data_IF_082027005113
#
_entry.id   IF_082027005113
#
_cell.length_a   1.000
_cell.length_b   1.000
_cell.length_c   1.000
_cell.angle_alpha   90.00
_cell.angle_beta   90.00
_cell.angle_gamma   90.00
#
_symmetry.space_group_name_H-M   'P 1'
#
loop_
_entity.id
_entity.type
_entity.pdbx_description
1 polymer ?
#
# COMPACT_ATOMS: atom_id res chain seq x y z
N UNK A 1 15.32 -5.44 -6.06
CA UNK A 1 13.88 -4.50 -6.65
C UNK A 1 14.38 -4.67 -8.20
N UNK A 2 13.06 -4.82 -8.81
CA UNK A 2 13.00 -4.90 -10.65
C UNK A 2 12.21 -3.46 -11.15
N UNK A 3 11.56 -3.37 -10.30
CA UNK A 3 10.30 -2.01 -10.97
C UNK A 3 9.51 -1.30 -9.95
N UNK A 4 8.83 -0.74 -10.19
CA UNK A 4 7.96 0.30 -9.03
C UNK A 4 6.52 0.39 -9.68
N UNK A 5 5.77 -0.43 -8.85
CA UNK A 5 4.15 -0.33 -9.16
C UNK A 5 3.48 1.04 -8.90
N UNK A 6 3.80 1.36 -7.84
CA UNK A 6 3.18 2.37 -7.36
C UNK A 6 4.04 3.00 -5.87
N UNK A 7 4.76 3.84 -6.03
CA UNK A 7 5.00 4.74 -5.35
C UNK A 7 4.86 4.97 -3.90
N UNK A 8 3.61 6.63 -4.00
CA UNK A 8 2.78 6.36 -2.58
C UNK A 8 2.18 5.41 -2.49
N UNK A 9 1.73 3.99 -2.98
CA UNK A 9 1.22 2.82 -2.03
C UNK A 9 2.12 1.82 -1.27
N UNK A 10 3.67 2.25 -1.63
CA UNK A 10 4.82 1.36 -1.14
C UNK A 10 4.29 0.60 -2.09
N UNK A 11 4.00 0.21 -3.45
CA UNK A 11 4.12 -1.25 -4.32
C UNK A 11 5.14 -1.26 -4.95
N UNK A 12 5.96 -1.84 -4.71
CA UNK A 12 7.24 -2.60 -5.92
C UNK A 12 7.00 -3.75 -6.61
N UNK A 13 7.67 -4.22 -7.23
CA UNK A 13 8.00 -5.11 -8.21
C UNK A 13 9.73 -6.18 -7.44
N UNK A 14 9.40 -7.04 -7.51
CA UNK A 14 10.92 -7.89 -6.83
C UNK A 14 11.15 -9.21 -7.95
N UNK A 15 12.04 -9.03 -8.77
CA UNK A 15 12.80 -10.25 -9.98
C UNK A 15 11.67 -10.40 -10.92
N UNK A 16 11.05 -9.40 -11.35
CA UNK A 16 9.94 -9.67 -12.17
C UNK A 16 8.33 -10.66 -11.53
N UNK A 17 8.77 -11.06 -11.01
CA UNK A 17 7.35 -12.32 -10.77
C UNK A 17 7.13 -11.83 -9.04
N UNK A 18 7.48 -11.45 -7.88
CA UNK A 18 6.73 -10.86 -7.01
C UNK A 18 6.17 -9.70 -7.03
N UNK A 19 5.92 -9.58 -6.26
CA UNK A 19 4.95 -7.92 -5.72
C UNK A 19 5.89 -7.34 -4.08
N UNK A 20 6.12 -6.93 -3.57
CA UNK A 20 6.58 -6.55 -2.89
C UNK A 20 5.44 -4.73 -2.01
N UNK A 21 4.92 -5.13 -0.61
CA UNK A 21 4.03 -4.35 -0.29
C UNK A 21 4.30 -3.64 0.83
N UNK A 22 5.07 -2.53 0.95
CA UNK A 22 6.00 -1.85 2.21
C UNK A 22 4.80 -0.84 2.77
N UNK A 23 3.25 -1.08 2.50
CA UNK A 23 2.70 0.02 3.47
C UNK A 23 2.31 -0.40 4.88
N UNK A 24 2.51 -1.47 4.99
CA UNK A 24 2.37 -2.07 6.56
C UNK A 24 3.78 -1.61 7.41
N UNK A 25 4.27 -1.29 6.75
CA UNK A 25 5.60 -0.62 8.24
C UNK A 25 5.60 0.57 7.74
N UNK A 26 6.16 1.18 8.62
CA UNK A 26 6.62 3.26 8.71
C UNK A 26 7.85 3.12 7.42
N UNK A 27 7.55 2.99 5.85
CA UNK A 27 8.47 3.52 5.35
C UNK A 27 8.42 4.43 4.73
N UNK A 28 8.36 5.44 5.52
CA UNK A 28 8.85 7.15 4.95
C UNK A 28 10.11 7.46 4.55
N UNK A 29 11.50 6.89 5.12
CA UNK A 29 12.39 7.49 5.05
C UNK A 29 13.06 6.41 3.52
N UNK A 30 12.42 5.00 3.84
CA UNK A 30 13.11 4.37 2.87
C UNK A 30 12.68 4.93 1.33
N UNK A 31 11.59 4.90 0.93
CA UNK A 31 10.37 5.13 0.04
C UNK A 31 11.47 6.12 -1.05
N UNK A 32 12.31 6.90 -0.71
CA UNK A 32 13.23 7.64 -1.29
C UNK A 32 14.09 6.84 -2.02
N UNK A 33 14.69 6.40 -1.22
CA UNK A 33 16.12 5.06 -1.17
C UNK A 33 15.59 3.74 -2.27
N UNK A 34 14.47 3.18 -2.23
CA UNK A 34 13.93 2.14 -2.94
C UNK A 34 13.24 2.42 -4.27
N UNK A 35 14.13 2.20 -5.13
CA UNK A 35 14.16 2.17 -6.56
C UNK A 35 14.53 1.19 -7.89
N UNK A 36 14.20 0.61 -8.65
CA UNK A 36 14.96 -0.38 -9.67
C UNK A 36 16.27 -0.43 -9.60
N UNK A 37 17.27 -1.51 -9.00
CA UNK A 37 18.50 -1.82 -9.16
C UNK A 37 18.78 -1.82 -7.23
N UNK A 38 17.97 -1.67 -6.71
CA UNK A 38 18.08 -1.64 -5.57
C UNK A 38 17.99 -2.85 -4.75
N UNK A 39 18.98 -3.29 -3.71
CA UNK A 39 18.90 -5.12 -2.97
C UNK A 39 18.41 -5.08 -1.64
N UNK A 40 17.58 -5.37 -1.61
CA UNK A 40 16.97 -5.74 -0.36
C UNK A 40 16.90 -6.97 0.45
N UNK A 41 17.59 -7.05 1.64
CA UNK A 41 17.04 -7.93 2.72
C UNK A 41 15.56 -8.23 3.26
N UNK A 42 15.27 -8.88 3.27
CA UNK A 42 13.66 -9.05 4.00
C UNK A 42 13.54 -10.00 5.31
N UNK A 43 13.23 -9.92 6.26
CA UNK A 43 12.93 -10.93 7.43
C UNK A 43 11.71 -10.91 7.83
N UNK A 44 11.43 -12.34 8.42
CA UNK A 44 10.12 -12.66 8.75
C UNK A 44 8.85 -11.56 8.03
N UNK A 45 8.96 -11.36 6.88
CA UNK A 45 7.86 -11.43 5.68
C UNK A 45 6.75 -12.26 5.77
N UNK A 46 5.36 -11.78 5.53
CA UNK A 46 4.33 -12.49 4.84
C UNK A 46 4.67 -12.78 3.18
N UNK A 47 4.32 -13.59 3.25
CA UNK A 47 4.47 -14.60 1.43
C UNK A 47 2.47 -14.89 1.26
N UNK A 48 1.96 -14.13 0.90
CA UNK A 48 0.53 -14.06 0.30
C UNK A 48 0.39 -14.29 -0.81
N UNK A 49 0.06 -15.62 -1.26
CA UNK A 49 -0.62 -16.04 -2.32
C UNK A 49 -1.95 -16.05 -3.23
N UNK A 50 -2.32 -15.50 -3.72
CA UNK A 50 -3.43 -15.57 -4.44
C UNK A 50 -4.31 -14.69 -3.80
N UNK A 51 -3.97 -13.24 -3.30
CA UNK A 51 -4.26 -12.50 -2.41
C UNK A 51 -5.88 -11.51 -3.27
N UNK A 52 -6.15 -12.02 -4.37
CA UNK A 52 -7.02 -10.93 -4.98
C UNK A 52 -6.73 -9.69 -5.15
N UNK A 53 -7.63 -8.95 -5.24
CA UNK A 53 -7.98 -7.49 -5.44
C UNK A 53 -7.44 -6.93 -6.53
N UNK A 54 -6.92 -7.42 -7.46
CA UNK A 54 -6.65 -7.02 -8.88
C UNK A 54 -5.28 -7.38 -9.18
N UNK A 55 -4.37 -7.90 -8.54
CA UNK A 55 -3.27 -8.85 -8.54
C UNK A 55 -3.16 -10.70 -8.59
N UNK A 56 -2.28 -10.74 -10.02
CA UNK A 56 -2.00 -11.93 -9.84
C UNK A 56 -0.52 -13.02 -9.64
N UNK A 57 0.02 -11.59 -9.34
CA UNK A 57 1.52 -12.16 -8.57
C UNK A 57 1.33 -12.59 -7.24
N UNK A 58 1.91 -13.43 -6.40
CA UNK A 58 1.79 -13.43 -4.71
C UNK A 58 2.74 -11.84 -4.52
N UNK A 59 1.98 -11.61 -3.15
CA UNK A 59 2.70 -10.72 -2.39
C UNK A 59 3.82 -10.68 -1.05
N UNK A 60 4.91 -10.40 -1.36
CA UNK A 60 5.42 -10.33 0.08
C UNK A 60 5.02 -9.06 0.55
N UNK A 61 4.90 -9.09 1.75
CA UNK A 61 4.01 -8.03 2.66
C UNK A 61 4.94 -8.24 3.96
N UNK A 62 5.83 -7.47 4.90
CA UNK A 62 6.50 -7.10 5.89
C UNK A 62 5.45 -6.24 6.66
N UNK A 63 5.67 -6.85 8.38
CA UNK A 63 4.32 -6.69 9.23
C UNK A 63 5.19 -5.44 10.13
N UNK A 64 5.30 -5.45 11.82
CA UNK A 64 5.81 -4.28 12.32
C UNK A 64 7.01 -4.90 13.03
N UNK A 65 6.64 -6.61 12.85
CA UNK A 65 7.35 -7.91 13.32
C UNK A 65 8.54 -8.02 12.71
N UNK A 66 8.54 -7.59 11.08
CA UNK A 66 9.70 -8.49 9.89
C UNK A 66 10.64 -7.04 9.93
N UNK A 67 12.13 -7.25 9.87
CA UNK A 67 13.27 -6.25 9.27
C UNK A 67 13.47 -6.00 7.61
N UNK A 68 13.47 -4.76 7.43
CA UNK A 68 13.72 -4.34 5.94
C UNK A 68 15.08 -3.78 5.79
N UNK A 69 16.56 -4.17 5.19
CA UNK A 69 17.46 -3.71 5.49
C UNK A 69 18.13 -4.02 3.96
N UNK A 70 18.83 -2.26 4.01
CA UNK A 70 19.27 -2.23 2.47
C UNK A 70 20.74 -2.52 2.50
N UNK A 71 21.02 -3.54 1.43
CA UNK A 71 22.11 -4.37 1.13
C UNK A 71 22.91 -3.72 0.02
N UNK A 72 22.15 -3.10 -0.87
CA UNK A 72 23.05 -2.84 -1.86
C UNK A 72 22.17 -1.36 -2.69
N UNK A 73 22.74 0.20 -2.60
CA UNK A 73 22.30 0.83 -3.42
C UNK A 73 21.77 0.83 -4.68
N UNK A 74 20.93 1.50 -5.59
CA UNK A 74 20.56 1.41 -7.02
C UNK A 74 21.92 2.04 -7.73
N UNK A 75 22.77 1.68 -8.46
CA UNK A 75 23.25 2.47 -9.35
C UNK A 75 22.84 3.24 -10.61
N UNK A 76 21.13 3.26 -11.01
CA UNK A 76 20.33 3.66 -11.24
C UNK A 76 20.32 5.71 -11.16
N UNK A 77 20.66 6.22 -11.72
CA UNK A 77 20.09 7.94 -11.85
C UNK A 77 18.63 7.58 -11.49
N UNK A 78 18.18 8.52 -10.43
CA UNK A 78 16.74 8.68 -9.93
C UNK A 78 15.98 8.81 -11.49
N UNK A 79 15.39 8.07 -12.14
CA UNK A 79 14.12 8.83 -12.73
C UNK A 79 13.26 9.80 -12.45
N UNK A 80 13.54 10.69 -13.25
CA UNK A 80 12.83 12.34 -13.34
C UNK A 80 11.48 11.49 -12.61
N UNK A 81 10.90 11.59 -11.57
CA UNK A 81 9.89 11.26 -10.70
C UNK A 81 8.31 12.01 -11.13
N UNK A 82 7.80 11.43 -11.91
CA UNK A 82 6.54 12.23 -12.60
C UNK A 82 6.03 13.04 -11.16
N UNK A 83 5.28 14.02 -11.40
CA UNK A 83 4.72 14.80 -9.97
C UNK A 83 3.53 14.48 -9.36
N UNK A 84 3.07 13.18 -10.47
CA UNK A 84 1.88 12.52 -10.23
C UNK A 84 2.22 11.02 -9.28
N UNK A 85 3.33 10.87 -9.35
CA UNK A 85 3.86 9.41 -8.72
C UNK A 85 4.32 9.74 -7.18
N UNK A 86 4.74 11.13 -6.81
CA UNK A 86 5.44 11.23 -5.27
C UNK A 86 3.64 11.83 -4.37
N UNK A 87 3.01 11.90 -5.54
CA UNK A 87 1.80 12.52 -4.09
C UNK A 87 0.64 12.10 -3.63
N UNK A 88 0.32 11.76 -2.67
CA UNK A 88 -0.67 10.94 -2.06
C UNK A 88 -0.23 10.11 -1.21
N UNK A 89 1.25 9.66 -1.01
CA UNK A 89 1.45 8.81 0.34
C UNK A 89 0.46 8.61 1.66
N UNK A 90 0.30 10.05 1.83
CA UNK A 90 -0.88 10.49 3.38
C UNK A 90 -2.11 9.48 2.89
N UNK A 91 -2.65 9.77 1.90
CA UNK A 91 -4.22 9.01 1.83
C UNK A 91 -3.47 7.50 2.02
N UNK A 92 -2.64 7.09 1.57
CA UNK A 92 -2.39 5.07 1.41
C UNK A 92 -2.05 4.82 2.98
N UNK A 93 -1.43 6.43 3.71
CA UNK A 93 -1.00 5.77 5.29
C UNK A 93 -2.38 5.72 5.68
N UNK A 94 -3.69 6.66 5.57
CA UNK A 94 -5.35 6.84 6.41
C UNK A 94 -5.41 5.42 5.78
N UNK A 95 -5.32 5.06 4.72
CA UNK A 95 -5.97 3.33 4.68
C UNK A 95 -5.48 1.95 5.28
N UNK A 96 -4.23 2.55 5.33
CA UNK A 96 -3.66 1.02 6.39
C UNK A 96 -3.74 1.27 8.21
N UNK A 97 -3.40 2.87 8.36
CA UNK A 97 -3.38 3.22 10.29
C UNK A 97 -4.42 4.01 10.55
N UNK A 98 -5.35 4.50 9.78
CA UNK A 98 -7.01 4.88 10.45
C UNK A 98 -8.08 3.62 10.10
N UNK A 99 -7.90 3.56 9.10
CA UNK A 99 -9.23 2.44 8.19
C UNK A 99 -8.46 0.96 8.36
N UNK A 100 -7.52 0.93 8.88
CA UNK A 100 -7.12 -1.12 9.20
C UNK A 100 -7.27 -1.87 8.16
N UNK A 101 -7.23 -1.12 6.94
CA UNK A 101 -7.54 -1.93 5.68
C UNK A 101 -6.38 -3.10 5.77
N UNK A 102 -7.01 -4.59 5.61
CA UNK A 102 -6.08 -5.66 5.36
C UNK A 102 -5.36 -5.88 3.38
N UNK A 103 -4.71 -6.28 3.93
CA UNK A 103 -3.84 -6.66 2.55
C UNK A 103 -4.57 -6.69 0.99
N UNK A 104 -5.84 -7.77 0.69
CA UNK A 104 -6.47 -7.72 0.03
C UNK A 104 -7.10 -6.35 -0.46
N UNK A 105 -7.67 -5.63 0.43
CA UNK A 105 -8.51 -4.46 0.21
C UNK A 105 -7.61 -3.33 0.16
N UNK A 106 -6.95 -3.52 0.46
CA UNK A 106 -5.73 -2.42 0.21
C UNK A 106 -5.06 -2.15 -0.85
N UNK A 107 -4.93 -3.64 -1.64
CA UNK A 107 -4.34 -3.78 -3.29
C UNK A 107 -5.44 -3.43 -4.37
N UNK A 108 -6.37 -3.50 -3.86
CA UNK A 108 -7.84 -3.32 -4.47
C UNK A 108 -8.01 -2.14 -3.99
N UNK A 109 -8.34 -1.08 -2.89
CA UNK A 109 -7.85 0.59 -3.01
C UNK A 109 -7.37 1.06 -3.79
N UNK A 110 -6.19 0.79 -3.90
CA UNK A 110 -4.86 1.29 -4.51
C UNK A 110 -5.17 1.19 -6.00
N UNK A 111 -5.68 0.28 -6.56
CA UNK A 111 -5.62 0.15 -8.23
C UNK A 111 -7.10 0.94 -8.46
N UNK A 112 -8.24 1.09 -7.54
CA UNK A 112 -9.25 1.89 -7.52
C UNK A 112 -8.93 3.17 -7.47
N UNK A 113 -8.39 3.87 -6.77
CA UNK A 113 -7.64 4.88 -7.01
C UNK A 113 -7.10 5.37 -8.57
N UNK A 114 -6.09 4.72 -8.41
CA UNK A 114 -5.16 4.86 -9.61
C UNK A 114 -6.11 4.82 -10.85
N UNK A 115 -6.93 3.68 -10.95
CA UNK A 115 -8.11 3.90 -11.99
C UNK A 115 -8.97 5.09 -12.21
N UNK A 116 -9.48 5.64 -11.12
CA UNK A 116 -10.14 7.07 -10.58
C UNK A 116 -9.51 7.97 -11.64
N UNK A 117 -7.77 8.21 -10.41
CA UNK A 117 -7.21 9.48 -11.06
C UNK A 117 -7.10 9.29 -12.73
N UNK A 118 -7.01 7.91 -13.27
CA UNK A 118 -6.92 7.99 -15.03
C UNK A 118 -8.07 8.25 -15.81
N UNK A 119 -9.51 8.75 -15.05
CA UNK A 119 -10.42 9.01 -15.59
C UNK A 119 -11.05 10.07 -15.58
N UNK A 120 -10.47 10.99 -13.94
CA UNK A 120 -10.96 11.72 -13.20
C UNK A 120 -9.26 13.38 -13.69
N UNK A 121 -8.94 12.91 -13.37
CA UNK A 121 -7.32 13.41 -13.67
C UNK A 121 -6.66 13.62 -15.18
N UNK A 122 -6.03 14.46 -15.26
CA UNK A 122 -6.15 16.12 -14.58
C UNK A 122 -7.27 16.62 -15.05
N UNK A 123 -8.34 16.28 -16.21
CA UNK A 123 -10.04 17.56 -16.19
C UNK A 123 -11.11 17.94 -15.01
N UNK A 124 -11.25 16.58 -14.47
CA UNK A 124 -12.46 16.76 -13.62
C UNK A 124 -11.74 17.53 -12.59
N UNK A 125 -10.60 17.13 -11.40
CA UNK A 125 -9.92 17.20 -10.73
C UNK A 125 -8.30 17.26 -10.62
N UNK A 126 -7.53 17.70 -9.91
CA UNK A 126 -5.74 17.52 -9.91
C UNK A 126 -5.69 16.14 -8.98
N UNK A 127 -4.66 15.37 -9.42
CA UNK A 127 -4.26 14.32 -8.62
C UNK A 127 -4.08 14.47 -7.25
N UNK A 128 -2.99 15.56 -6.66
CA UNK A 128 -3.09 15.79 -5.41
C UNK A 128 -4.54 15.90 -4.39
N UNK A 129 -5.90 16.63 -5.35
CA UNK A 129 -7.12 16.50 -4.64
C UNK A 129 -7.66 15.21 -4.26
N UNK A 130 -7.83 14.08 -5.70
CA UNK A 130 -8.25 13.10 -5.60
C UNK A 130 -7.50 12.41 -4.06
N UNK A 131 -6.26 12.61 -3.85
CA UNK A 131 -5.34 11.57 -3.24
C UNK A 131 -5.05 12.30 -1.73
N UNK A 132 -5.85 13.68 -1.03
CA UNK A 132 -5.54 14.06 -0.59
C UNK A 132 -6.00 13.34 0.65
N UNK A 133 -5.53 13.28 1.85
CA UNK A 133 -5.24 12.55 3.43
C UNK A 133 -6.85 13.66 4.01
N UNK A 134 -7.98 12.79 4.30
CA UNK A 134 -9.23 12.98 4.95
C UNK A 134 -8.79 13.37 6.48
N UNK A 135 -9.37 14.86 6.31
CA UNK A 135 -9.43 15.51 7.52
C UNK A 135 -10.71 15.45 7.85
N UNK A 136 -11.40 16.08 9.45
CA UNK A 136 -12.29 15.82 10.03
C UNK A 136 -13.71 17.25 9.00
N UNK A 137 -12.97 17.94 8.50
CA UNK A 137 -13.51 19.10 7.81
C UNK A 137 -13.64 18.84 6.25
N UNK A 138 -12.39 18.63 5.94
CA UNK A 138 -12.59 18.15 4.49
C UNK A 138 -12.15 16.91 4.17
N UNK A 139 -13.07 16.24 3.94
CA UNK A 139 -13.08 14.29 3.55
C UNK A 139 -12.37 14.73 2.03
N UNK A 140 -11.47 13.64 2.05
CA UNK A 140 -11.30 13.34 0.33
C UNK A 140 -11.65 12.59 -0.27
N UNK A 141 -11.93 13.26 -1.84
CA UNK A 141 -12.83 12.63 -2.75
C UNK A 141 -12.58 11.47 -3.21
N UNK A 142 -11.40 11.26 -3.19
CA UNK A 142 -10.54 9.56 -3.70
C UNK A 142 -11.50 8.33 -2.32
N UNK A 143 -11.35 9.21 -1.13
CA UNK A 143 -12.00 7.88 0.00
C UNK A 143 -13.31 8.07 -0.62
N UNK A 144 -13.37 9.54 -0.34
CA UNK A 144 -15.39 9.41 -0.52
C UNK A 144 -15.85 8.87 -1.56
N UNK A 145 -15.33 8.43 -2.29
CA UNK A 145 -15.87 7.59 -3.88
C UNK A 145 -15.77 5.89 -3.55
N UNK A 146 -14.61 5.98 -2.82
CA UNK A 146 -14.25 4.38 -2.21
C UNK A 146 -15.42 4.12 -0.81
N UNK A 147 -15.61 4.93 -0.42
CA UNK A 147 -16.31 4.77 0.94
C UNK A 147 -17.68 3.86 0.72
N UNK A 148 -18.32 3.80 -0.17
CA UNK A 148 -19.75 2.60 -0.20
C UNK A 148 -19.26 0.98 0.24
N UNK A 149 -17.98 1.22 -0.93
CA UNK A 149 -17.51 -0.21 -0.59
C UNK A 149 -16.87 -0.85 0.49
N UNK A 150 -16.15 0.43 0.95
CA UNK A 150 -15.01 0.37 1.80
C UNK A 150 -15.97 -0.14 2.98
N UNK A 151 -16.94 0.76 3.36
CA UNK A 151 -17.78 0.26 4.34
C UNK A 151 -18.12 -0.97 4.55
N UNK A 152 -18.70 -1.33 3.86
CA UNK A 152 -19.19 -2.60 3.26
C UNK A 152 -17.99 -3.87 3.62
N UNK A 153 -17.20 -3.69 3.20
CA UNK A 153 -15.88 -4.87 3.30
C UNK A 153 -15.45 -5.07 4.69
N UNK A 154 -15.31 -3.72 4.89
CA UNK A 154 -14.77 -3.17 6.30
C UNK A 154 -14.95 -2.19 7.06
N UNK A 155 -16.17 -2.69 8.12
CA UNK A 155 -16.89 -1.44 8.89
C UNK A 155 -15.96 -0.74 9.87
N UNK A 156 -16.41 0.84 10.01
CA UNK A 156 -15.97 1.34 10.64
C UNK A 156 -15.94 0.73 12.34
N UNK A 157 -14.78 0.09 12.76
CA UNK A 157 -15.31 0.10 14.05
C UNK A 157 -14.10 -1.36 14.61
N UNK A 158 -13.37 -1.75 13.24
CA UNK A 158 -12.54 -3.25 13.74
C UNK A 158 -11.30 -2.68 14.65
N UNK A 159 -10.84 -4.33 15.26
CA UNK A 159 -9.82 -3.87 16.63
C UNK A 159 -8.55 -3.26 15.74
N UNK A 160 -8.32 -2.14 16.55
CA UNK A 160 -7.32 -1.46 16.20
C UNK A 160 -5.92 -1.62 16.47
N UNK A 161 -5.20 -2.08 15.32
CA UNK A 161 -3.97 -2.10 15.25
C UNK A 161 -2.82 -2.01 16.50
N UNK A 162 -2.39 -2.21 17.67
CA UNK A 162 -1.17 -2.47 18.16
C UNK A 162 -0.04 -3.17 18.21
N UNK A 163 0.85 -1.88 17.72
CA UNK A 163 2.31 -2.11 17.71
C UNK A 163 2.95 -2.75 18.44
N UNK A 164 2.76 -2.88 19.92
CA UNK A 164 3.34 -3.74 20.61
C UNK A 164 2.86 -5.18 20.55
N UNK A 165 1.44 -5.18 20.53
CA UNK A 165 1.78 -6.84 20.54
C UNK A 165 1.78 -7.11 19.10
N UNK A 166 2.34 -6.26 18.05
CA UNK A 166 2.64 -7.03 16.70
C UNK A 166 4.43 -7.61 16.64
N UNK A 167 4.71 -6.70 17.69
CA UNK A 167 6.41 -6.63 17.52
C UNK A 167 6.51 -7.58 18.64
N UNK A 168 5.51 -7.94 19.86
CA UNK A 168 6.11 -8.74 20.98
C UNK A 168 5.63 -9.71 21.32
N UNK A 169 4.69 -9.82 20.71
CA UNK A 169 3.29 -11.38 20.95
C UNK A 169 3.88 -12.08 19.99
N UNK A 170 4.13 -13.51 20.52
CA UNK A 170 4.24 -14.95 19.71
C UNK A 170 3.01 -15.73 19.53
N UNK A 171 2.31 -15.93 18.50
CA UNK A 171 2.50 -15.53 17.06
C UNK A 171 1.72 -13.79 17.20
N UNK A 172 2.29 -13.19 16.40
CA UNK A 172 2.10 -11.62 16.70
C UNK A 172 0.58 -11.65 15.94
N UNK A 173 0.02 -10.76 16.21
CA UNK A 173 -1.26 -10.30 16.18
C UNK A 173 -0.97 -9.36 14.66
N UNK A 174 -1.26 -9.10 13.17
CA UNK A 174 -1.12 -8.26 12.06
C UNK A 174 -2.23 -8.55 11.16
N UNK A 175 -2.25 -7.23 10.70
CA UNK A 175 -3.47 -7.48 9.40
C UNK A 175 -3.65 -8.11 8.36
N UNK A 176 -1.89 -8.78 8.58
CA UNK A 176 -1.17 -9.54 6.99
C UNK A 176 -1.04 -11.20 7.44
N UNK A 177 -1.44 -11.72 8.60
CA UNK A 177 -1.32 -12.90 9.33
C UNK A 177 -3.01 -13.73 8.82
N UNK A 178 -4.06 -13.38 8.43
CA UNK A 178 -5.16 -13.82 8.32
C UNK A 178 -5.75 -12.96 6.65
N UNK A 179 -5.62 -13.61 6.14
CA UNK A 179 -6.60 -12.86 4.57
C UNK A 179 -7.61 -13.23 4.43
N UNK A 180 -8.40 -13.26 3.97
CA UNK A 180 -9.64 -13.75 2.88
C UNK A 180 -9.23 -13.32 1.05
N UNK A 181 -9.31 -14.25 -0.11
CA UNK A 181 -8.98 -14.20 -1.00
C UNK A 181 -10.26 -12.88 -1.49
N UNK A 182 -9.78 -11.98 -2.00
CA UNK A 182 -10.73 -10.79 -2.18
C UNK A 182 -10.92 -10.96 -3.84
N UNK A 183 -12.31 -11.23 -4.21
CA UNK A 183 -13.13 -11.26 -5.59
C UNK A 183 -13.15 -9.77 -5.71
N UNK A 184 -12.71 -8.80 -6.76
CA UNK A 184 -12.89 -7.58 -7.49
C UNK A 184 -14.22 -7.21 -7.13
N UNK A 185 -14.49 -6.07 -6.19
CA UNK A 185 -15.80 -5.84 -5.85
C UNK A 185 -16.53 -4.86 -6.97
N UNK A 186 -15.49 -4.25 -7.18
CA UNK A 186 -16.03 -3.27 -8.58
C UNK A 186 -14.75 -3.51 -9.85
N UNK A 187 -15.69 -3.48 -10.96
CA UNK A 187 -13.92 -3.68 -11.81
C UNK A 187 -14.75 -2.57 -13.29
#
# INVERSE_FOLDING_TARGET
VTGVLSQPAGLYEVDGQLALCLAYQQFHSLRKVVRPGVSLELQDVHLLQSVGGGTRRPVLAPCLHGAILLRGFSCQKPETQSFYQAQGTSLFEQLVWERQLGLPLYLWATKALEELASKLCPHMLRHHQLLQHSTPGNPSPGLQLLAPVLDVLSPPGSMRRNAHKEILEEPHHCPLQKYMRLQTPCS
#
